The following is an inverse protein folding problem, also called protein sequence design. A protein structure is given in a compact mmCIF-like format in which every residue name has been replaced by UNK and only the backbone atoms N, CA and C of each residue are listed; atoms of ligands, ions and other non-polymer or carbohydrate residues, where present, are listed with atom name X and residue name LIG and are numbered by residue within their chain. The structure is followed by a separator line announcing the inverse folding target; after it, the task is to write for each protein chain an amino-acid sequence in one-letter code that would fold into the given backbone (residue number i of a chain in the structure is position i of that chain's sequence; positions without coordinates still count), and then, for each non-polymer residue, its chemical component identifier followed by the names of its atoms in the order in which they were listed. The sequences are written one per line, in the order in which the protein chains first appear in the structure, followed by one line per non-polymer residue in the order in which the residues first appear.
data_IF_675878205420
#
_entry.id   IF_675878205420
#
_cell.length_a   1.000
_cell.length_b   1.000
_cell.length_c   1.000
_cell.angle_alpha   90.00
_cell.angle_beta   90.00
_cell.angle_gamma   90.00
#
_symmetry.space_group_name_H-M   'P 1'
#
loop_
_entity.id
_entity.type
_entity.pdbx_description
1 polymer ?
#
# COMPACT_ATOMS: atom_id res chain seq x y z
N UNK A 1 37.24 0.02 -2.70
CA UNK A 1 35.81 -0.10 -3.44
C UNK A 1 35.21 -0.65 -2.14
N UNK A 2 34.27 0.11 -1.74
CA UNK A 2 33.01 -0.05 -1.25
C UNK A 2 31.56 0.22 -1.94
N UNK A 3 31.02 -0.83 -2.62
CA UNK A 3 29.65 -0.12 -2.90
C UNK A 3 28.71 -0.11 -1.85
N UNK A 4 27.90 0.61 -1.63
CA UNK A 4 27.13 0.46 -1.00
C UNK A 4 25.87 -1.02 -1.60
N UNK A 5 25.31 -2.02 -0.47
CA UNK A 5 24.53 -2.82 -1.03
C UNK A 5 23.24 -2.66 -0.37
N UNK A 6 22.19 -2.92 -1.24
CA UNK A 6 21.13 -2.01 -0.82
C UNK A 6 20.22 -3.27 -1.29
N UNK A 7 19.28 -3.45 -0.16
CA UNK A 7 18.20 -4.60 -0.55
C UNK A 7 17.13 -3.89 -0.12
N UNK A 8 15.63 -3.90 -0.76
CA UNK A 8 14.74 -3.55 -0.32
C UNK A 8 13.59 -4.75 -0.62
N UNK A 9 13.10 -5.64 0.52
CA UNK A 9 11.82 -6.08 0.60
C UNK A 9 10.53 -5.41 0.73
N UNK A 10 9.41 -6.11 -0.01
CA UNK A 10 8.36 -5.51 -0.06
C UNK A 10 7.03 -6.42 -0.03
N UNK A 11 6.13 -6.87 1.26
CA UNK A 11 4.94 -7.49 1.27
C UNK A 11 3.67 -6.75 1.43
N UNK A 12 2.78 -6.96 0.38
CA UNK A 12 1.73 -5.94 0.61
C UNK A 12 0.12 -7.00 0.70
N UNK A 13 -0.57 -6.81 1.21
CA UNK A 13 -1.75 -7.05 1.46
C UNK A 13 -2.61 -6.15 0.90
N UNK A 14 -3.88 -6.38 0.05
CA UNK A 14 -4.83 -5.31 0.14
C UNK A 14 -6.66 -6.33 -0.37
N UNK A 15 -7.28 -5.57 0.34
CA UNK A 15 -8.52 -5.95 0.27
C UNK A 15 -9.78 -4.79 -0.38
N UNK A 16 -10.53 -5.00 -1.10
CA UNK A 16 -11.06 -3.88 -1.98
C UNK A 16 -12.77 -4.35 -2.11
N UNK A 17 -13.66 -3.61 -2.30
CA UNK A 17 -15.06 -3.97 -2.48
C UNK A 17 -15.51 -3.31 -2.66
N UNK A 18 -16.84 -3.10 -3.24
CA UNK A 18 -17.64 -2.53 -4.30
C UNK A 18 -18.92 -2.68 -4.92
N UNK A 19 -19.82 -1.70 -4.14
CA UNK A 19 -21.51 -1.80 -4.33
C UNK A 19 -21.47 -0.87 -5.01
N UNK A 20 -22.63 -1.61 -6.12
CA UNK A 20 -22.75 -0.78 -7.33
C UNK A 20 -24.92 -0.72 -6.90
N UNK A 21 -25.23 0.88 -7.03
CA UNK A 21 -27.04 0.99 -6.67
C UNK A 21 -27.04 1.70 -8.10
N UNK A 22 -28.54 1.82 -8.14
CA UNK A 22 -29.12 2.68 -9.22
C UNK A 22 -28.69 4.19 -9.12
N UNK A 23 -28.62 4.54 -8.19
CA UNK A 23 -28.08 6.09 -7.71
C UNK A 23 -26.05 6.24 -7.59
N UNK A 24 -25.48 4.93 -8.04
CA UNK A 24 -24.37 5.50 -7.94
C UNK A 24 -23.41 4.06 -7.39
N UNK A 25 -22.33 4.05 -7.30
CA UNK A 25 -21.47 3.34 -6.70
C UNK A 25 -20.40 3.99 -5.53
N UNK A 26 -20.24 2.90 -4.52
CA UNK A 26 -19.60 2.83 -3.20
C UNK A 26 -18.37 2.19 -3.87
N UNK A 27 -17.69 2.27 -3.36
CA UNK A 27 -16.19 1.81 -3.47
C UNK A 27 -15.52 1.73 -1.97
N UNK A 28 -15.09 0.92 -1.36
CA UNK A 28 -13.95 0.95 -0.41
C UNK A 28 -12.74 -0.36 -0.58
N UNK A 29 -11.35 0.77 0.26
CA UNK A 29 -10.63 -0.64 -0.15
C UNK A 29 -9.41 -0.31 1.26
N UNK A 30 -8.93 -1.11 2.16
CA UNK A 30 -7.79 -1.30 2.98
C UNK A 30 -6.41 -1.71 2.45
N UNK A 31 -5.03 -1.15 2.45
CA UNK A 31 -4.09 -1.64 2.13
C UNK A 31 -3.00 -1.85 3.10
N UNK A 32 -2.40 -2.64 3.16
CA UNK A 32 -1.08 -2.77 4.04
C UNK A 32 -0.20 -3.12 3.39
N UNK A 33 1.02 -2.43 4.00
CA UNK A 33 1.88 -2.38 3.03
C UNK A 33 3.62 -2.51 4.05
N UNK A 34 4.77 -3.46 4.14
CA UNK A 34 5.36 -4.02 5.03
C UNK A 34 6.91 -4.11 4.23
N UNK A 35 7.61 -3.23 4.40
CA UNK A 35 8.88 -2.93 3.61
C UNK A 35 10.09 -3.36 4.71
N UNK A 36 10.80 -3.95 4.12
CA UNK A 36 12.39 -4.05 5.05
C UNK A 36 13.49 -4.16 4.11
N UNK A 37 14.20 -2.91 4.29
CA UNK A 37 15.43 -1.83 3.73
C UNK A 37 16.10 -2.54 4.82
N UNK A 38 17.44 -3.32 3.91
CA UNK A 38 18.81 -3.60 4.25
C UNK A 38 19.63 -3.10 3.45
N UNK A 39 20.55 -1.90 4.33
CA UNK A 39 21.72 -1.25 3.18
C UNK A 39 22.60 -1.00 4.35
N UNK A 40 24.00 -1.41 3.82
CA UNK A 40 25.01 -0.73 4.73
C UNK A 40 25.49 0.92 4.29
N UNK A 41 24.94 1.62 3.79
CA UNK A 41 24.82 3.04 4.20
C UNK A 41 23.59 3.75 4.87
N UNK A 42 22.32 2.81 5.10
CA UNK A 42 21.42 3.36 5.98
C UNK A 42 20.86 2.52 7.08
N UNK A 43 21.67 1.14 7.09
CA UNK A 43 21.22 0.06 8.32
C UNK A 43 20.49 -0.42 7.81
N UNK A 44 19.83 -1.01 8.73
CA UNK A 44 18.10 -1.72 8.72
C UNK A 44 17.18 -1.32 8.97
N UNK A 45 16.13 -1.17 7.71
CA UNK A 45 14.59 -0.18 7.89
C UNK A 45 13.44 -1.01 7.97
N UNK A 46 12.64 -0.75 8.61
CA UNK A 46 11.30 -1.59 8.46
C UNK A 46 10.30 -0.44 8.41
N UNK A 47 9.38 -0.73 7.26
CA UNK A 47 8.56 0.61 7.05
C UNK A 47 7.41 -0.69 7.14
N UNK A 48 6.22 0.39 7.61
CA UNK A 48 5.33 -0.31 7.72
C UNK A 48 3.89 0.96 7.46
N UNK A 49 3.24 0.47 6.62
CA UNK A 49 2.20 1.43 6.29
C UNK A 49 0.76 0.37 5.88
N UNK A 50 -0.43 1.01 6.29
CA UNK A 50 -1.80 0.86 5.93
C UNK A 50 -2.63 2.25 6.06
N UNK A 51 -3.60 1.56 4.93
CA UNK A 51 -4.55 2.53 3.77
C UNK A 51 -5.44 2.23 4.23
N UNK A 52 -6.59 2.96 3.72
CA UNK A 52 -7.84 2.75 3.87
C UNK A 52 -8.84 3.97 2.78
N UNK A 53 -9.50 3.95 2.01
CA UNK A 53 -10.05 4.35 1.50
C UNK A 53 -11.44 4.30 1.54
N UNK A 54 -12.88 5.18 1.19
CA UNK A 54 -13.94 5.23 0.77
C UNK A 54 -14.38 6.19 -0.27
N UNK A 55 -14.88 6.17 -1.20
CA UNK A 55 -15.35 6.52 -2.94
C UNK A 55 -16.65 6.50 -3.01
N UNK A 56 -17.66 7.28 -3.14
CA UNK A 56 -18.74 6.98 -3.95
C UNK A 56 -18.93 8.10 -5.19
N UNK A 57 -19.23 7.21 -6.37
CA UNK A 57 -19.39 8.00 -7.56
C UNK A 57 -20.48 7.59 -7.82
N UNK A 58 -21.52 9.06 -8.86
CA UNK A 58 -22.34 9.25 -8.94
C UNK A 58 -22.52 9.86 -10.82
N UNK A 59 -23.30 8.66 -11.47
CA UNK A 59 -23.72 9.90 -12.68
C UNK A 59 -23.64 11.22 -12.82
N UNK A 60 -22.95 12.41 -13.24
CA UNK A 60 -23.12 13.20 -13.50
C UNK A 60 -24.07 14.12 -13.99
#
# INVERSE_FOLDING_TARGET
KGRSKHYSNVFGAEINATLEHSYGTFGLGLESRFERINSTSIGDHNRENYGGYLEFKTEA
#
